data_IF_873188371386
#
_entry.id   IF_873188371386
#
_cell.length_a   1.000
_cell.length_b   1.000
_cell.length_c   1.000
_cell.angle_alpha   90.00
_cell.angle_beta   90.00
_cell.angle_gamma   90.00
#
_symmetry.space_group_name_H-M   'P 1'
#
loop_
_entity.id
_entity.type
_entity.pdbx_description
1 polymer ?
#
# COMPACT_ATOMS: atom_id res chain seq x y z
N UNK A 1 16.36 6.70 3.17
CA UNK A 1 15.21 6.04 3.33
C UNK A 1 13.56 6.24 3.04
N UNK A 2 12.94 5.65 2.35
CA UNK A 2 11.71 5.77 1.78
C UNK A 2 10.21 6.23 2.82
N UNK A 3 9.83 7.43 2.40
CA UNK A 3 8.97 7.56 3.66
C UNK A 3 7.50 7.99 3.83
N UNK A 4 6.64 8.13 4.66
CA UNK A 4 5.44 7.82 4.63
C UNK A 4 4.35 7.75 3.20
N UNK A 5 4.95 8.98 2.47
CA UNK A 5 4.33 9.56 1.41
C UNK A 5 4.24 8.71 0.31
N UNK A 6 5.45 7.83 0.08
CA UNK A 6 6.17 6.86 -0.76
C UNK A 6 5.07 5.81 -1.04
N UNK A 7 4.73 5.34 0.62
CA UNK A 7 4.10 3.64 1.05
C UNK A 7 2.34 4.27 0.56
N UNK A 8 2.02 5.33 0.63
CA UNK A 8 1.16 5.97 0.83
C UNK A 8 0.15 5.89 -0.47
N UNK A 9 1.14 6.58 -1.45
CA UNK A 9 1.20 6.44 -2.96
C UNK A 9 1.25 5.07 -3.51
N UNK A 10 2.06 4.38 -3.30
CA UNK A 10 2.23 3.00 -3.93
C UNK A 10 0.98 1.76 -3.18
N UNK A 11 0.08 1.93 -2.41
CA UNK A 11 -0.85 1.70 -1.67
C UNK A 11 -1.87 2.01 -2.34
N UNK A 12 -1.62 3.12 -2.28
CA UNK A 12 -3.27 3.83 -3.02
C UNK A 12 -3.65 3.43 -4.82
N UNK A 13 -2.38 3.22 -5.61
CA UNK A 13 -2.21 2.88 -6.98
C UNK A 13 -2.39 1.58 -7.23
N UNK A 14 -1.99 0.60 -6.21
CA UNK A 14 -2.40 -0.54 -5.86
C UNK A 14 -4.25 -0.75 -5.74
N UNK A 15 -4.72 -0.20 -4.43
CA UNK A 15 -5.96 -0.05 -4.74
C UNK A 15 -6.88 0.23 -5.48
N UNK A 16 -6.65 1.23 -6.19
CA UNK A 16 -6.79 1.57 -7.12
C UNK A 16 -7.37 1.18 -8.45
N UNK A 17 -6.42 -0.14 -9.08
CA UNK A 17 -5.42 -0.64 -9.80
C UNK A 17 -6.88 -1.92 -9.84
N UNK A 18 -6.65 -2.35 -8.45
CA UNK A 18 -7.40 -3.48 -8.13
C UNK A 18 -8.90 -3.54 -7.94
N UNK A 19 -9.19 -2.21 -7.39
CA UNK A 19 -10.92 -2.13 -7.00
C UNK A 19 -11.34 -2.99 -5.89
N UNK A 20 -10.72 -4.16 -5.96
CA UNK A 20 -11.36 -5.25 -4.77
C UNK A 20 -9.99 -5.69 -4.41
N UNK A 21 -9.61 -5.79 -3.31
CA UNK A 21 -7.90 -6.36 -2.86
C UNK A 21 -8.69 -6.25 -0.81
N UNK A 22 -7.23 -6.89 -0.46
CA UNK A 22 -7.35 -7.48 0.94
C UNK A 22 -5.99 -6.70 1.42
N UNK A 23 -5.75 -6.22 2.77
CA UNK A 23 -4.69 -6.05 3.08
C UNK A 23 -3.36 -6.88 3.40
N UNK A 24 -3.58 -8.36 2.67
CA UNK A 24 -2.46 -9.32 2.86
C UNK A 24 -1.57 -9.19 1.54
N UNK A 25 -3.05 -8.90 0.38
CA UNK A 25 -2.50 -9.15 -0.96
C UNK A 25 -1.85 -7.62 -1.02
N UNK A 26 -2.01 -6.53 -0.86
CA UNK A 26 -1.23 -5.37 -0.83
C UNK A 26 -0.08 -5.24 -0.32
N UNK A 27 0.09 -5.19 1.33
CA UNK A 27 1.03 -5.88 1.69
C UNK A 27 2.47 -6.88 1.17
N UNK A 28 1.98 -8.10 0.69
CA UNK A 28 2.38 -8.64 0.25
C UNK A 28 2.98 -8.54 -1.63
N UNK A 29 2.61 -7.87 -2.07
CA UNK A 29 2.59 -6.84 -3.33
C UNK A 29 3.81 -5.80 -3.41
N UNK A 30 3.57 -5.38 -2.26
CA UNK A 30 4.56 -4.18 -1.90
C UNK A 30 5.45 -4.69 -1.49
N UNK A 31 5.96 -5.11 -0.49
CA UNK A 31 6.97 -6.22 -0.43
C UNK A 31 7.63 -6.86 -1.56
N UNK A 32 7.24 -7.01 -2.19
CA UNK A 32 7.86 -8.23 -3.29
C UNK A 32 8.19 -6.64 -4.56
N UNK A 33 7.32 -5.56 -4.85
CA UNK A 33 7.87 -4.48 -5.33
C UNK A 33 8.94 -3.93 -4.90
N UNK A 34 9.00 -3.61 -3.77
CA UNK A 34 10.61 -3.21 -3.13
C UNK A 34 11.28 -4.06 -3.31
N UNK A 35 11.48 -5.32 -2.96
CA UNK A 35 12.39 -6.37 -3.18
C UNK A 35 12.79 -6.73 -5.03
N UNK A 36 12.61 -6.22 -5.81
CA UNK A 36 12.67 -6.16 -7.11
C UNK A 36 13.06 -4.88 -7.23
N UNK A 37 12.69 -3.83 -6.54
CA UNK A 37 13.74 -2.47 -6.93
C UNK A 37 15.08 -2.25 -6.05
N UNK A 38 15.08 -2.81 -5.35
CA UNK A 38 16.43 -3.20 -4.57
C UNK A 38 17.37 -4.40 -5.53
N UNK A 39 16.87 -5.22 -6.18
CA UNK A 39 17.87 -6.18 -7.10
C UNK A 39 17.84 -5.45 -8.47
N UNK A 40 17.29 -4.53 -8.83
CA UNK A 40 17.66 -3.68 -10.10
C UNK A 40 18.34 -2.35 -9.65
N UNK A 41 18.63 -2.07 -8.38
CA UNK A 41 19.76 -1.48 -7.89
C UNK A 41 19.06 -0.02 -7.74
N UNK A 42 18.07 -0.04 -8.16
CA UNK A 42 16.98 1.33 -8.01
C UNK A 42 16.96 2.07 -6.44
N UNK A 43 17.08 1.05 -5.63
CA UNK A 43 17.15 1.30 -4.41
C UNK A 43 17.95 0.17 -3.07
N UNK A 44 18.78 1.30 -2.50
CA UNK A 44 19.84 0.88 -1.40
C UNK A 44 19.08 -0.29 -0.73
N UNK A 45 18.03 -0.32 0.02
CA UNK A 45 18.22 -1.07 0.99
C UNK A 45 16.61 -1.65 1.15
N UNK A 46 16.62 -2.69 1.15
CA UNK A 46 15.03 -3.81 1.41
C UNK A 46 14.93 -3.18 2.72
N UNK A 47 13.65 -2.30 2.90
CA UNK A 47 12.70 -2.50 4.42
C UNK A 47 12.91 -3.37 5.12
N UNK A 48 12.79 -3.39 6.04
CA UNK A 48 11.97 -4.26 7.00
C UNK A 48 10.52 -4.77 7.12
N UNK A 49 9.85 -6.18 6.62
CA UNK A 49 8.88 -6.23 6.51
C UNK A 49 8.13 -5.52 7.12
N UNK A 50 8.04 -5.51 8.59
CA UNK A 50 7.53 -4.99 9.41
C UNK A 50 7.05 -3.65 9.59
N UNK A 51 7.77 -2.89 9.39
CA UNK A 51 7.66 -1.66 9.02
C UNK A 51 6.98 -1.12 7.68
N UNK A 52 7.03 -2.25 6.42
CA UNK A 52 6.48 -2.40 5.08
C UNK A 52 5.14 -2.37 5.70
N UNK A 53 4.86 -3.36 6.18
CA UNK A 53 3.19 -3.78 6.73
C UNK A 53 2.80 -2.53 7.93
N UNK A 54 3.41 -2.11 8.71
CA UNK A 54 2.75 -0.96 9.42
C UNK A 54 2.51 0.10 8.40
N UNK A 55 3.29 0.74 7.39
CA UNK A 55 2.97 1.42 6.44
C UNK A 55 2.03 1.13 6.28
N UNK A 56 1.73 0.17 5.37
CA UNK A 56 0.48 -0.53 4.30
C UNK A 56 -0.82 -0.12 5.63
N UNK A 57 -0.39 -0.51 6.49
CA UNK A 57 -1.95 0.32 7.19
C UNK A 57 -2.23 1.20 7.54
N UNK A 58 -0.97 2.48 7.83
CA UNK A 58 -1.30 3.80 7.98
C UNK A 58 -1.94 4.43 6.66
N UNK A 59 -1.17 3.87 5.74
CA UNK A 59 -2.01 4.37 4.24
C UNK A 59 -3.43 3.66 3.93
N UNK A 60 -3.96 3.04 4.37
CA UNK A 60 -5.10 2.51 4.24
C UNK A 60 -6.03 2.74 5.21
N UNK A 61 -5.50 3.03 6.79
CA UNK A 61 -6.75 3.94 7.80
C UNK A 61 -7.22 5.34 6.77
N UNK A 62 -6.16 5.79 6.39
CA UNK A 62 -5.90 7.64 5.93
C UNK A 62 -6.41 7.50 4.76
N UNK A 63 -6.83 6.21 3.52
CA UNK A 63 -7.69 6.31 2.58
C UNK A 63 -8.88 6.07 2.93
N UNK A 64 -9.55 5.52 4.04
CA UNK A 64 -10.49 5.24 4.55
C UNK A 64 -10.84 6.17 5.02
N UNK A 65 -10.49 7.05 6.10
CA UNK A 65 -10.65 8.32 6.76
C UNK A 65 -11.21 9.09 5.41
N UNK A 66 -10.63 9.35 4.63
CA UNK A 66 -10.68 10.04 3.61
C UNK A 66 -11.99 9.64 2.90
N UNK A 67 -12.36 8.60 2.76
CA UNK A 67 -13.66 8.03 2.21
C UNK A 67 -13.29 7.27 0.65
N UNK A 68 -12.07 7.48 -0.09
CA UNK A 68 -11.28 6.67 -1.36
C UNK A 68 -11.41 5.11 -1.03
N UNK A 69 -11.36 4.86 0.07
CA UNK A 69 -11.77 3.21 0.48
C UNK A 69 -13.09 2.68 1.15
N UNK A 70 -13.42 1.42 1.01
CA UNK A 70 -14.18 0.87 2.07
C UNK A 70 -13.61 -0.27 2.55
N UNK A 71 -13.78 -0.80 4.01
CA UNK A 71 -12.83 -1.95 4.65
C UNK A 71 -14.46 -2.38 5.45
N UNK A 72 -14.46 -3.91 4.95
CA UNK A 72 -14.85 -4.94 5.88
C UNK A 72 -14.44 -6.00 5.73
N UNK A 73 -14.24 -5.84 7.52
CA UNK A 73 -13.48 -7.14 7.54
C UNK A 73 -11.70 -6.86 6.71
N UNK A 74 -11.63 -8.13 6.09
CA UNK A 74 -10.85 -7.80 5.51
C UNK A 74 -10.57 -7.54 3.77
N UNK A 75 -11.72 -7.32 3.69
CA UNK A 75 -11.72 -6.93 1.93
C UNK A 75 -11.63 -5.09 2.16
N UNK A 76 -11.19 -4.81 1.24
CA UNK A 76 -10.71 -3.52 0.57
C UNK A 76 -11.68 -2.85 -0.71
N UNK A 77 -12.31 -2.13 -0.86
CA UNK A 77 -12.73 -1.44 -2.02
C UNK A 77 -12.68 -0.05 -1.93
N UNK A 78 -12.20 -0.01 -3.95
CA UNK A 78 -11.67 1.51 -4.61
C UNK A 78 -13.24 1.94 -4.60
N UNK A 79 -13.33 3.15 -4.07
CA UNK A 79 -14.50 4.16 -4.50
C UNK A 79 -14.60 5.18 -5.16
N UNK A 80 -13.05 5.47 -5.58
CA UNK A 80 -13.03 6.24 -6.58
C UNK A 80 -12.34 7.56 -5.31
N UNK A 81 -12.14 8.96 -6.35
CA UNK A 81 -11.58 10.07 -5.54
C UNK A 81 -12.59 11.06 -4.81
N UNK A 82 -12.57 11.71 -3.52
CA UNK A 82 -13.42 12.50 -2.90
C UNK A 82 -13.94 13.31 -3.73
N UNK A 83 -15.25 13.82 -4.02
CA UNK A 83 -15.73 14.81 -4.50
C UNK A 83 -15.98 15.74 -3.37
#
# INVERSE_FOLDING_TARGET
GKGLRHFSLKVCEKVESKGDTTYEEVANELIADLAAEVAAGTVEQLHDEKNIRRRVYDALNVLEAIGMINKNKKAIQWKGWPS
#
